data_IF_069391018238
#
_entry.id   IF_069391018238
#
_cell.length_a   1.000
_cell.length_b   1.000
_cell.length_c   1.000
_cell.angle_alpha   90.00
_cell.angle_beta   90.00
_cell.angle_gamma   90.00
#
_symmetry.space_group_name_H-M   'P 1'
#
loop_
_entity.id
_entity.type
_entity.pdbx_description
1 polymer ?
#
# COMPACT_ATOMS: atom_id res chain seq x y z
N UNK A 1 -1.27 6.07 -34.61
CA UNK A 1 -2.61 6.13 -33.40
C UNK A 1 -2.23 6.41 -32.29
N UNK A 2 -2.65 7.96 -31.38
CA UNK A 2 -1.99 8.10 -30.61
C UNK A 2 -2.76 7.17 -29.50
N UNK A 3 -2.22 7.28 -28.43
CA UNK A 3 -3.56 6.83 -27.17
C UNK A 3 -3.66 7.92 -26.47
N UNK A 4 -4.62 8.71 -25.74
CA UNK A 4 -4.17 9.52 -24.86
C UNK A 4 -4.73 8.74 -23.35
N UNK A 5 -4.47 8.32 -22.19
CA UNK A 5 -4.57 8.20 -20.87
C UNK A 5 -5.32 9.26 -20.64
N UNK A 6 -6.28 9.03 -19.60
CA UNK A 6 -7.09 10.82 -18.94
C UNK A 6 -7.26 9.94 -17.34
N UNK A 7 -5.98 10.32 -16.36
CA UNK A 7 -5.68 9.82 -14.91
C UNK A 7 -6.96 11.24 -14.45
N UNK A 8 -8.68 10.47 -14.09
CA UNK A 8 -8.98 11.21 -13.67
C UNK A 8 -8.83 11.11 -11.71
N UNK A 9 -7.96 11.64 -11.10
CA UNK A 9 -7.92 11.96 -9.86
C UNK A 9 -9.09 12.81 -9.32
N UNK A 10 -9.87 12.24 -8.34
CA UNK A 10 -11.21 13.37 -8.07
C UNK A 10 -10.57 13.51 -6.20
N UNK A 11 -9.81 14.54 -6.67
CA UNK A 11 -9.63 15.60 -5.14
C UNK A 11 -10.74 15.90 -4.12
N UNK A 12 -11.24 15.95 -3.57
CA UNK A 12 -12.13 16.02 -2.81
C UNK A 12 -11.87 17.19 -1.91
N UNK A 13 -11.86 18.45 -2.30
CA UNK A 13 -11.17 20.00 -1.56
C UNK A 13 -11.61 20.31 -0.46
N UNK A 14 -11.33 20.32 0.49
CA UNK A 14 -11.55 20.86 2.37
C UNK A 14 -11.49 22.27 2.26
N UNK A 15 -12.60 23.01 2.16
CA UNK A 15 -12.60 24.35 2.23
C UNK A 15 -11.97 24.84 3.62
N UNK A 16 -10.52 25.83 3.71
CA UNK A 16 -10.51 26.48 4.71
C UNK A 16 -10.59 27.73 4.69
N UNK A 17 -11.01 28.66 5.47
CA UNK A 17 -11.16 29.96 5.77
C UNK A 17 -9.73 30.32 6.91
N UNK A 18 -9.06 31.72 6.32
CA UNK A 18 -7.75 32.22 7.01
C UNK A 18 -8.08 32.75 8.04
N UNK A 19 -7.62 31.90 9.08
CA UNK A 19 -7.38 32.71 10.54
C UNK A 19 -5.75 33.36 10.28
N UNK A 20 -6.13 34.54 10.81
CA UNK A 20 -5.27 35.92 11.33
C UNK A 20 -4.52 35.47 12.11
N UNK A 21 -3.20 34.64 12.13
CA UNK A 21 -1.99 35.08 13.10
C UNK A 21 -1.20 35.69 13.23
N UNK A 22 -1.11 36.91 14.33
CA UNK A 22 -0.51 37.82 14.55
C UNK A 22 1.14 37.43 14.99
N UNK A 23 2.20 37.96 14.38
CA UNK A 23 3.45 37.66 14.70
C UNK A 23 3.87 38.65 16.13
N UNK A 24 4.12 37.77 16.86
CA UNK A 24 5.10 38.66 17.89
C UNK A 24 6.11 37.59 18.18
N UNK A 25 7.32 38.82 17.90
CA UNK A 25 8.78 38.10 18.21
C UNK A 25 8.95 38.18 19.77
N UNK A 26 9.92 36.65 20.21
CA UNK A 26 11.00 37.91 20.97
C UNK A 26 12.14 36.53 20.86
N UNK A 27 13.50 37.36 20.31
CA UNK A 27 14.76 36.94 20.26
C UNK A 27 15.08 36.21 21.25
N UNK A 28 16.32 35.57 21.55
CA UNK A 28 17.27 34.97 22.68
C UNK A 28 18.25 34.42 22.53
N UNK A 29 18.88 34.29 22.27
CA UNK A 29 20.84 34.19 21.94
C UNK A 29 20.85 32.58 21.65
N UNK A 30 21.96 32.46 21.02
CA UNK A 30 22.66 31.34 20.43
C UNK A 30 23.53 31.08 22.09
N UNK A 31 23.03 30.21 22.79
CA UNK A 31 24.49 29.57 23.56
C UNK A 31 24.99 28.26 23.33
N UNK A 32 26.07 28.64 22.92
CA UNK A 32 26.84 27.27 22.73
C UNK A 32 26.90 26.21 23.62
N UNK A 33 25.73 25.43 23.51
CA UNK A 33 25.35 24.28 24.19
C UNK A 33 26.29 22.78 23.54
N UNK A 34 27.06 22.42 24.45
CA UNK A 34 27.93 20.92 24.51
C UNK A 34 26.63 19.95 24.16
N UNK A 35 27.17 18.93 22.98
CA UNK A 35 26.55 18.12 22.06
C UNK A 35 26.00 16.70 22.96
N UNK A 36 26.74 16.44 24.26
CA UNK A 36 26.05 16.10 25.33
C UNK A 36 25.75 16.36 26.59
N UNK A 37 25.47 17.46 26.82
CA UNK A 37 25.10 17.81 27.83
C UNK A 37 23.68 17.49 28.20
N UNK A 38 23.09 16.93 29.34
CA UNK A 38 21.91 16.26 29.34
C UNK A 38 21.13 17.44 29.65
N UNK A 39 20.20 17.39 28.42
CA UNK A 39 18.83 18.80 28.23
C UNK A 39 18.32 18.01 29.53
N UNK A 40 18.02 19.43 30.38
CA UNK A 40 16.67 19.07 31.52
C UNK A 40 15.73 18.59 30.90
N UNK A 41 15.14 17.65 30.92
CA UNK A 41 13.84 16.66 30.67
C UNK A 41 12.77 17.42 30.63
N UNK A 42 12.57 18.47 29.82
CA UNK A 42 11.14 19.35 29.73
C UNK A 42 10.41 18.36 29.69
N UNK A 43 9.55 18.16 30.24
CA UNK A 43 7.95 17.59 30.31
C UNK A 43 7.83 16.51 29.71
N UNK A 44 8.16 15.21 30.61
CA UNK A 44 8.24 13.84 30.30
C UNK A 44 7.24 13.32 31.23
N UNK A 45 6.56 13.98 32.37
CA UNK A 45 5.31 13.77 33.42
C UNK A 45 4.40 13.98 32.99
N UNK A 46 4.19 15.13 32.00
CA UNK A 46 3.05 15.84 31.89
C UNK A 46 2.41 15.13 30.68
N UNK A 47 3.06 13.89 29.93
CA UNK A 47 2.04 12.91 28.80
C UNK A 47 1.71 12.13 29.80
N UNK A 48 2.06 11.11 30.84
CA UNK A 48 1.77 10.19 31.56
C UNK A 48 0.39 10.13 31.88
N UNK A 49 -0.28 11.01 32.37
CA UNK A 49 -1.68 11.72 32.46
C UNK A 49 -2.77 11.86 31.68
N UNK A 50 -2.50 11.89 30.53
CA UNK A 50 -3.80 12.10 29.88
C UNK A 50 -4.19 10.96 29.47
N UNK A 51 -5.84 10.20 29.83
CA UNK A 51 -6.16 9.36 29.51
C UNK A 51 -6.29 8.86 28.04
N UNK A 52 -5.80 7.83 27.88
CA UNK A 52 -5.76 8.00 26.12
C UNK A 52 -6.80 6.85 26.06
N UNK A 53 -7.80 7.24 24.83
CA UNK A 53 -9.00 6.67 24.50
C UNK A 53 -8.14 5.29 23.40
N UNK A 54 -8.93 3.56 23.63
CA UNK A 54 -8.48 2.50 23.29
C UNK A 54 -9.62 2.56 22.36
N UNK A 55 -9.39 2.27 21.04
CA UNK A 55 -10.43 2.28 19.62
C UNK A 55 -10.25 0.46 19.14
N UNK A 56 -11.37 0.08 18.50
CA UNK A 56 -11.08 -0.89 17.06
C UNK A 56 -11.57 -0.44 16.47
N UNK A 57 -10.06 -0.42 14.95
CA UNK A 57 -10.31 -0.15 14.29
C UNK A 57 -11.05 -1.19 12.84
N UNK A 58 -12.07 -1.12 12.36
CA UNK A 58 -12.04 -2.33 11.31
C UNK A 58 -11.81 -1.31 9.89
N UNK A 59 -11.12 -2.30 8.72
CA UNK A 59 -11.06 -2.40 7.07
C UNK A 59 -11.90 -3.47 6.61
N UNK A 60 -12.41 -2.95 5.52
CA UNK A 60 -12.99 -4.00 4.71
C UNK A 60 -12.63 -3.67 2.99
N UNK A 61 -11.89 -4.78 2.51
CA UNK A 61 -11.71 -4.30 0.99
C UNK A 61 -12.63 -5.03 0.37
N UNK A 62 -13.57 -4.71 -0.86
CA UNK A 62 -14.90 -4.99 -1.32
C UNK A 62 -14.22 -4.97 -2.76
N UNK A 63 -14.74 -5.81 -3.65
CA UNK A 63 -14.40 -5.76 -5.16
C UNK A 63 -15.95 -6.11 -5.69
N UNK A 64 -15.72 -5.29 -6.60
CA UNK A 64 -17.48 -5.21 -7.35
C UNK A 64 -17.14 -4.81 -8.68
N UNK A 65 -18.12 -4.76 -10.01
CA UNK A 65 -18.32 -4.21 -11.25
C UNK A 65 -18.26 -2.69 -10.88
N UNK A 66 -17.23 -1.82 -11.71
CA UNK A 66 -17.18 -0.48 -12.11
C UNK A 66 -18.90 0.31 -12.21
N UNK A 67 -19.63 -0.16 -12.90
CA UNK A 67 -20.94 0.04 -13.36
C UNK A 67 -21.69 0.32 -12.15
N UNK A 68 -21.63 -0.85 -11.30
CA UNK A 68 -22.38 -1.49 -10.04
C UNK A 68 -21.95 -0.20 -8.91
N UNK A 69 -20.92 -0.02 -8.43
CA UNK A 69 -19.95 0.57 -7.96
C UNK A 69 -20.48 2.47 -8.52
N UNK A 70 -20.48 3.29 -9.24
CA UNK A 70 -20.99 4.55 -10.14
C UNK A 70 -22.52 4.47 -9.52
N UNK A 71 -23.23 3.61 -9.64
CA UNK A 71 -24.60 3.64 -9.71
C UNK A 71 -24.76 3.41 -8.22
N UNK A 72 -24.17 3.12 -7.25
CA UNK A 72 -24.09 2.98 -6.05
C UNK A 72 -23.84 4.13 -5.26
N UNK A 73 -22.54 5.01 -5.94
CA UNK A 73 -22.05 6.36 -4.94
C UNK A 73 -23.41 7.32 -5.68
N UNK A 74 -23.89 6.93 -6.66
CA UNK A 74 -25.13 8.39 -7.61
C UNK A 74 -26.01 8.05 -6.25
N UNK A 75 -26.93 6.92 -5.52
CA UNK A 75 -27.70 7.20 -4.58
C UNK A 75 -27.11 7.39 -3.32
N UNK A 76 -25.90 7.46 -2.86
CA UNK A 76 -25.61 7.97 -1.78
C UNK A 76 -25.30 9.57 -1.90
N UNK A 77 -25.06 10.09 -3.02
CA UNK A 77 -25.09 11.58 -2.82
C UNK A 77 -26.62 12.49 -2.17
N UNK A 78 -27.39 11.29 -1.88
CA UNK A 78 -28.99 11.65 -1.26
C UNK A 78 -29.02 11.32 -0.38
N UNK A 79 -28.08 10.77 0.96
CA UNK A 79 -27.58 10.45 1.64
C UNK A 79 -27.21 8.86 2.09
N UNK A 80 -26.04 9.18 2.27
CA UNK A 80 -24.65 8.03 2.53
C UNK A 80 -25.26 7.19 4.02
N UNK A 81 -26.10 6.08 4.00
CA UNK A 81 -25.97 4.53 4.81
C UNK A 81 -24.90 3.32 4.20
N UNK A 82 -23.51 4.14 4.95
CA UNK A 82 -22.83 2.84 4.55
C UNK A 82 -22.82 1.80 5.66
N UNK A 83 -23.79 1.89 6.05
CA UNK A 83 -23.95 0.51 6.78
C UNK A 83 -24.85 -0.22 6.51
N UNK A 84 -26.20 0.48 5.90
CA UNK A 84 -27.09 -0.10 4.96
C UNK A 84 -26.13 -0.93 3.61
N UNK A 85 -25.60 0.03 2.72
CA UNK A 85 -24.68 -0.65 1.95
C UNK A 85 -23.92 -1.57 2.10
N UNK A 86 -22.96 -2.03 3.47
CA UNK A 86 -22.42 -2.62 3.91
C UNK A 86 -23.35 -4.32 3.73
N UNK A 87 -24.40 -3.99 4.21
CA UNK A 87 -25.16 -5.03 4.66
C UNK A 87 -25.68 -6.28 2.96
N UNK A 88 -26.39 -4.83 2.30
CA UNK A 88 -26.28 -4.97 0.73
C UNK A 88 -25.19 -6.23 0.23
N UNK A 89 -23.79 -5.58 0.17
CA UNK A 89 -22.69 -6.24 0.18
C UNK A 89 -22.64 -7.71 0.21
N UNK A 90 -22.62 -7.77 1.27
CA UNK A 90 -22.46 -8.99 2.03
C UNK A 90 -24.06 -10.16 1.94
N UNK A 91 -24.85 -9.39 0.85
CA UNK A 91 -25.94 -10.78 0.20
C UNK A 91 -25.69 -10.29 -1.50
N UNK A 92 -24.68 -9.86 -1.85
CA UNK A 92 -24.20 -9.70 -3.05
C UNK A 92 -23.47 -10.37 -3.80
N UNK A 93 -23.69 -12.08 -4.00
CA UNK A 93 -22.94 -12.87 -4.96
C UNK A 93 -22.07 -12.59 -5.96
N UNK A 94 -22.50 -11.23 -6.15
CA UNK A 94 -21.60 -10.65 -7.44
C UNK A 94 -20.33 -9.40 -6.94
N UNK A 95 -20.16 -9.58 -5.64
CA UNK A 95 -19.71 -8.92 -4.63
C UNK A 95 -18.84 -9.39 -4.14
N UNK A 96 -17.40 -9.39 -3.82
CA UNK A 96 -16.33 -9.97 -3.25
C UNK A 96 -15.60 -9.59 -1.92
N UNK A 97 -15.83 -9.83 -0.69
CA UNK A 97 -15.50 -9.38 -0.01
C UNK A 97 -13.92 -10.14 0.58
N UNK A 98 -12.69 -9.41 -0.24
CA UNK A 98 -11.45 -9.08 -0.22
C UNK A 98 -10.68 -9.71 0.99
N UNK A 99 -10.55 -8.63 1.76
CA UNK A 99 -9.67 -8.29 3.18
C UNK A 99 -10.63 -7.73 4.18
N UNK A 100 -10.56 -8.70 5.35
CA UNK A 100 -10.80 -7.55 6.53
C UNK A 100 -9.62 -7.41 7.39
N UNK A 101 -9.68 -6.06 8.08
CA UNK A 101 -8.63 -6.05 8.52
C UNK A 101 -9.22 -5.23 10.14
N UNK A 102 -8.58 -5.71 11.55
CA UNK A 102 -9.60 -5.06 12.32
C UNK A 102 -7.67 -4.78 13.35
N UNK A 103 -7.78 -3.68 13.70
CA UNK A 103 -6.42 -3.21 14.74
C UNK A 103 -6.70 -2.30 15.74
N UNK A 104 -6.39 -2.97 17.10
CA UNK A 104 -6.41 -1.62 18.18
C UNK A 104 -5.48 -0.95 18.01
N UNK A 105 -6.57 0.67 18.14
CA UNK A 105 -5.44 1.85 18.29
C UNK A 105 -5.77 1.99 19.24
N UNK A 106 -4.75 3.45 19.58
CA UNK A 106 -4.93 4.35 20.86
C UNK A 106 -5.08 5.77 20.48
N UNK A 107 -5.84 6.34 21.03
CA UNK A 107 -5.59 7.91 20.47
C UNK A 107 -4.33 8.29 20.98
N UNK A 108 -4.03 9.38 19.64
CA UNK A 108 -2.90 10.02 19.76
C UNK A 108 -1.41 9.39 19.83
N UNK A 109 -1.98 7.84 18.94
CA UNK A 109 -0.51 6.83 18.65
C UNK A 109 -0.97 6.40 17.43
N UNK A 110 0.34 6.61 16.50
CA UNK A 110 0.40 5.54 15.58
C UNK A 110 0.29 4.38 15.87
N UNK A 111 -0.56 3.38 15.02
CA UNK A 111 -0.57 2.01 15.27
C UNK A 111 -0.43 1.05 13.91
N UNK A 112 0.78 0.00 13.72
CA UNK A 112 0.83 -0.56 12.29
C UNK A 112 1.02 -1.61 12.83
N UNK A 113 0.29 -2.51 11.73
CA UNK A 113 0.16 -4.33 11.79
C UNK A 113 0.73 -4.55 10.35
N UNK A 114 1.65 -5.16 9.97
CA UNK A 114 2.29 -5.71 9.06
C UNK A 114 2.01 -7.48 9.23
N UNK A 115 1.69 -7.99 7.76
CA UNK A 115 2.04 -9.29 7.43
C UNK A 115 2.98 -9.27 6.02
N UNK A 116 4.16 -9.45 6.01
CA UNK A 116 5.02 -9.34 5.20
C UNK A 116 5.63 -10.87 4.79
N UNK A 117 5.66 -10.79 3.57
CA UNK A 117 6.82 -11.99 2.96
C UNK A 117 7.95 -11.37 1.83
N UNK A 118 9.30 -11.53 2.12
CA UNK A 118 10.32 -11.02 1.38
C UNK A 118 10.55 -12.15 0.28
N UNK A 119 10.37 -11.61 -1.03
CA UNK A 119 11.05 -12.11 -2.29
C UNK A 119 12.37 -11.69 -2.61
N UNK A 120 13.49 -12.44 -2.86
CA UNK A 120 14.62 -12.12 -3.18
C UNK A 120 14.50 -12.55 -4.83
N UNK A 121 14.93 -11.75 -5.69
CA UNK A 121 14.77 -12.10 -7.17
C UNK A 121 16.44 -11.44 -7.80
N UNK A 122 16.61 -11.89 -8.45
CA UNK A 122 17.95 -11.20 -9.64
C UNK A 122 16.86 -10.03 -10.56
N UNK A 123 17.84 -9.27 -10.44
CA UNK A 123 17.94 -7.85 -11.37
C UNK A 123 18.59 -8.02 -12.50
N UNK A 124 19.98 -8.46 -12.42
CA UNK A 124 21.20 -8.51 -13.19
C UNK A 124 21.52 -9.79 -13.55
N UNK A 125 21.99 -10.13 -14.65
CA UNK A 125 22.50 -11.03 -15.02
C UNK A 125 24.03 -10.93 -16.21
N UNK A 126 25.14 -12.20 -15.36
CA UNK A 126 25.98 -11.70 -16.26
C UNK A 126 26.27 -13.27 -16.74
N UNK A 127 26.79 -13.37 -18.34
CA UNK A 127 27.51 -14.62 -18.32
C UNK A 127 28.46 -15.04 -18.49
N UNK A 128 28.25 -16.39 -17.92
CA UNK A 128 29.37 -16.81 -17.20
C UNK A 128 30.29 -17.69 -18.39
N UNK A 129 31.29 -17.56 -18.73
CA UNK A 129 32.14 -18.83 -19.36
C UNK A 129 32.25 -19.66 -18.64
N UNK A 130 31.97 -20.84 -19.09
CA UNK A 130 32.02 -22.23 -18.55
C UNK A 130 33.57 -22.85 -19.09
N UNK A 131 34.42 -22.94 -18.66
CA UNK A 131 35.87 -23.28 -19.05
C UNK A 131 35.61 -24.80 -19.41
N UNK A 132 35.65 -24.45 -20.63
CA UNK A 132 35.83 -25.74 -21.87
C UNK A 132 36.67 -26.67 -21.10
N UNK A 133 36.57 -27.93 -20.77
CA UNK A 133 37.20 -29.61 -20.38
C UNK A 133 37.54 -29.76 -21.84
N UNK A 134 39.21 -29.04 -21.50
CA UNK A 134 40.39 -29.70 -22.25
C UNK A 134 40.06 -30.01 -23.60
N UNK A 135 41.37 -29.59 -24.57
CA UNK A 135 41.44 -29.68 -25.96
C UNK A 135 41.32 -31.18 -25.74
N UNK A 136 40.66 -31.32 -27.27
CA UNK A 136 40.15 -32.17 -27.46
C UNK A 136 41.39 -33.14 -28.07
N UNK A 137 41.61 -34.34 -27.75
CA UNK A 137 42.92 -34.82 -28.73
C UNK A 137 42.50 -35.27 -30.04
N UNK A 138 44.43 -35.02 -30.38
CA UNK A 138 44.27 -34.85 -32.16
C UNK A 138 43.98 -36.26 -32.25
N UNK A 139 42.76 -36.29 -32.60
CA UNK A 139 42.51 -37.29 -33.27
C UNK A 139 41.12 -37.47 -33.92
N UNK A 140 40.11 -36.45 -33.51
CA UNK A 140 38.83 -36.73 -34.23
C UNK A 140 38.76 -34.84 -34.85
N UNK A 141 39.00 -34.76 -35.58
CA UNK A 141 38.59 -33.91 -36.53
C UNK A 141 38.20 -34.37 -38.00
N UNK A 142 36.62 -34.33 -37.05
CA UNK A 142 35.50 -35.55 -38.07
C UNK A 142 34.23 -34.64 -38.10
N UNK A 143 33.87 -34.06 -36.86
CA UNK A 143 32.35 -33.23 -36.94
C UNK A 143 32.47 -32.09 -36.52
N UNK A 144 32.01 -31.42 -37.11
CA UNK A 144 31.94 -29.46 -36.75
C UNK A 144 31.16 -30.13 -35.67
N UNK A 145 31.38 -29.67 -34.15
CA UNK A 145 31.62 -29.60 -32.94
C UNK A 145 30.26 -28.16 -32.93
N UNK A 146 29.15 -28.47 -32.78
CA UNK A 146 27.83 -27.30 -33.36
C UNK A 146 28.65 -26.72 -31.70
N UNK A 147 28.57 -25.79 -31.77
CA UNK A 147 28.47 -25.16 -30.38
C UNK A 147 27.59 -25.29 -29.66
N UNK A 148 28.20 -25.93 -28.53
CA UNK A 148 27.23 -26.26 -27.44
C UNK A 148 26.35 -25.26 -27.02
N UNK A 149 25.24 -25.15 -26.77
CA UNK A 149 24.42 -24.50 -26.17
C UNK A 149 24.93 -23.52 -24.81
N UNK A 150 25.61 -25.03 -24.41
CA UNK A 150 26.43 -24.88 -22.62
C UNK A 150 27.71 -23.84 -22.83
N UNK A 151 27.61 -23.35 -23.76
CA UNK A 151 29.26 -22.28 -23.89
C UNK A 151 29.07 -20.90 -22.91
N UNK A 152 27.56 -20.57 -22.45
CA UNK A 152 27.29 -20.05 -21.83
C UNK A 152 26.08 -19.78 -20.87
N UNK A 153 26.28 -19.85 -19.19
CA UNK A 153 25.13 -19.72 -18.57
C UNK A 153 25.47 -18.60 -18.00
N UNK A 154 23.59 -17.88 -17.81
CA UNK A 154 23.35 -17.13 -17.37
C UNK A 154 23.40 -16.92 -15.89
N UNK A 155 24.58 -16.58 -15.07
CA UNK A 155 24.24 -16.58 -13.45
C UNK A 155 23.84 -15.12 -13.15
N UNK A 156 22.90 -14.60 -11.80
CA UNK A 156 22.62 -13.99 -11.26
C UNK A 156 23.56 -13.11 -10.64
N UNK A 157 23.75 -11.55 -11.28
CA UNK A 157 24.90 -10.89 -10.70
C UNK A 157 24.38 -9.86 -9.18
N UNK A 158 23.29 -9.47 -9.33
CA UNK A 158 22.63 -8.81 -8.40
C UNK A 158 21.37 -9.01 -8.28
N UNK A 159 20.96 -8.55 -6.80
CA UNK A 159 19.09 -9.49 -6.45
C UNK A 159 18.92 -7.84 -5.95
N UNK A 160 17.23 -8.16 -5.75
CA UNK A 160 16.90 -7.33 -5.02
C UNK A 160 15.89 -8.34 -4.45
N UNK A 161 15.54 -7.24 -3.21
CA UNK A 161 14.49 -7.88 -2.17
C UNK A 161 13.39 -7.22 -2.43
N UNK A 162 11.76 -7.63 -2.23
CA UNK A 162 10.81 -6.78 -2.30
C UNK A 162 9.73 -7.50 -1.20
N UNK A 163 9.41 -6.21 -0.49
CA UNK A 163 8.69 -6.98 0.75
C UNK A 163 6.71 -7.05 0.14
N UNK A 164 6.26 -8.21 0.03
CA UNK A 164 4.90 -9.29 -0.49
C UNK A 164 3.91 -9.02 1.16
N UNK A 165 2.90 -8.98 0.91
CA UNK A 165 2.03 -9.02 2.06
C UNK A 165 1.56 -7.72 2.15
N UNK A 166 0.87 -7.35 3.14
CA UNK A 166 0.23 -6.22 3.66
C UNK A 166 0.81 -5.03 5.04
N UNK A 167 0.65 -4.08 4.77
CA UNK A 167 0.84 -3.24 6.20
C UNK A 167 -0.17 -2.09 5.85
N UNK A 168 -0.59 -2.03 7.35
CA UNK A 168 -1.85 -1.18 7.43
C UNK A 168 -1.54 -0.28 9.03
N UNK A 169 -1.44 0.91 8.56
CA UNK A 169 -1.48 2.17 9.31
C UNK A 169 -2.58 3.15 9.58
N UNK A 170 -2.81 3.46 11.06
CA UNK A 170 -3.96 4.71 11.69
C UNK A 170 -3.30 4.77 12.90
N UNK A 171 -3.43 6.31 12.80
CA UNK A 171 -3.40 7.33 13.61
C UNK A 171 -4.68 8.14 13.75
N UNK A 172 -4.72 8.04 15.19
CA UNK A 172 -6.18 8.67 15.58
C UNK A 172 -6.06 10.24 16.63
N UNK A 173 -6.73 10.89 15.50
CA UNK A 173 -5.86 12.84 16.16
C UNK A 173 -6.72 13.32 17.26
N UNK A 174 -7.70 12.63 17.44
CA UNK A 174 -8.71 13.31 18.65
C UNK A 174 -10.11 13.78 18.00
N UNK A 175 -11.13 13.78 18.85
CA UNK A 175 -12.25 13.84 19.09
C UNK A 175 -12.30 15.27 18.65
N UNK A 176 -13.41 15.36 17.40
CA UNK A 176 -13.91 16.94 17.87
C UNK A 176 -14.79 17.12 18.51
N UNK A 177 -14.69 17.98 19.66
CA UNK A 177 -15.31 18.43 20.89
C UNK A 177 -16.85 18.48 20.80
N UNK A 178 -17.28 19.07 19.63
CA UNK A 178 -19.09 19.36 19.24
C UNK A 178 -19.50 18.34 18.81
N UNK A 179 -18.83 17.30 18.80
CA UNK A 179 -19.76 16.08 17.58
C UNK A 179 -19.90 14.54 17.49
N UNK A 180 -18.72 14.42 18.46
CA UNK A 180 -18.20 13.08 18.60
C UNK A 180 -17.70 12.41 17.17
N UNK A 181 -16.88 13.14 16.91
CA UNK A 181 -16.38 12.94 14.95
C UNK A 181 -14.88 12.31 15.66
N UNK A 182 -14.15 11.40 15.15
CA UNK A 182 -12.93 11.53 15.35
C UNK A 182 -12.35 11.57 13.75
N UNK A 183 -11.07 12.33 14.03
CA UNK A 183 -10.37 12.32 12.79
C UNK A 183 -9.14 10.67 12.83
N UNK A 184 -9.17 10.20 11.68
CA UNK A 184 -8.70 9.16 11.57
C UNK A 184 -7.29 9.57 10.38
N UNK A 185 -5.97 9.19 10.28
CA UNK A 185 -5.10 9.00 9.69
C UNK A 185 -5.45 7.39 8.84
N UNK A 186 -5.43 6.88 8.04
CA UNK A 186 -5.26 5.84 7.56
C UNK A 186 -4.64 5.33 6.30
N UNK A 187 -3.90 4.31 6.41
CA UNK A 187 -2.73 4.08 5.55
C UNK A 187 -2.74 2.65 5.15
N UNK A 188 -2.95 1.66 4.16
CA UNK A 188 -2.95 0.32 3.60
C UNK A 188 -2.18 0.33 2.46
N UNK A 189 -1.02 -0.26 2.70
CA UNK A 189 -0.34 -0.43 1.37
C UNK A 189 -0.25 -1.80 1.06
N UNK A 190 -0.82 -2.96 -0.03
CA UNK A 190 -0.68 -4.10 -0.59
C UNK A 190 0.35 -4.52 -1.39
N UNK A 191 1.36 -5.67 -1.27
CA UNK A 191 1.91 -5.56 -2.41
C UNK A 191 1.89 -7.15 -2.71
N UNK A 192 1.34 -8.00 -4.29
CA UNK A 192 1.40 -9.12 -4.70
C UNK A 192 2.05 -9.14 -5.37
N UNK A 193 2.97 -10.98 -5.59
CA UNK A 193 3.46 -11.26 -6.50
C UNK A 193 2.12 -12.03 -7.66
N UNK A 194 2.08 -11.11 -8.77
CA UNK A 194 0.88 -11.44 -10.04
C UNK A 194 1.41 -12.57 -11.00
N UNK A 195 2.60 -12.40 -11.56
CA UNK A 195 3.27 -13.77 -11.93
C UNK A 195 4.57 -13.48 -12.29
N UNK A 196 5.53 -14.24 -13.78
CA UNK A 196 6.37 -13.81 -13.94
C UNK A 196 6.70 -13.39 -15.48
N UNK A 197 7.25 -12.40 -16.07
CA UNK A 197 7.55 -12.12 -17.45
C UNK A 197 8.79 -12.63 -17.58
N UNK A 198 8.97 -13.61 -18.78
CA UNK A 198 10.47 -14.30 -19.30
C UNK A 198 10.30 -13.12 -20.78
N UNK A 199 12.13 -13.16 -20.35
CA UNK A 199 12.73 -12.31 -21.26
C UNK A 199 14.16 -13.12 -21.64
N UNK A 200 14.33 -13.47 -23.20
CA UNK A 200 15.22 -13.98 -23.73
C UNK A 200 14.94 -15.52 -25.02
N UNK A 201 15.46 -15.88 -25.30
CA UNK A 201 15.08 -17.36 -26.61
C UNK A 201 14.57 -18.15 -25.54
N UNK A 202 13.68 -18.83 -25.77
CA UNK A 202 13.26 -20.24 -25.01
C UNK A 202 14.12 -20.89 -24.49
N UNK A 203 15.63 -21.33 -24.49
CA UNK A 203 16.65 -21.93 -23.39
C UNK A 203 17.22 -20.97 -22.53
N UNK A 204 17.01 -20.04 -22.71
CA UNK A 204 17.85 -18.95 -21.74
C UNK A 204 17.06 -18.10 -21.12
N UNK A 205 15.40 -18.40 -21.18
CA UNK A 205 14.74 -17.64 -20.30
C UNK A 205 14.71 -16.79 -19.35
N UNK A 206 15.10 -16.06 -18.73
CA UNK A 206 15.40 -14.94 -17.57
C UNK A 206 13.65 -14.68 -17.24
N UNK A 207 13.50 -14.94 -15.32
CA UNK A 207 12.36 -15.18 -15.14
C UNK A 207 12.15 -13.88 -14.08
N UNK A 208 11.68 -12.44 -14.22
CA UNK A 208 11.08 -11.50 -13.61
C UNK A 208 9.64 -11.52 -13.35
N UNK A 209 10.04 -11.37 -11.99
CA UNK A 209 8.62 -11.12 -10.90
C UNK A 209 8.26 -10.44 -11.21
N UNK A 210 6.62 -10.53 -11.38
CA UNK A 210 5.78 -8.91 -11.43
C UNK A 210 4.68 -8.78 -10.39
N UNK A 211 4.70 -7.59 -10.55
CA UNK A 211 3.85 -7.13 -8.99
C UNK A 211 2.62 -6.39 -9.23
N UNK A 212 1.53 -6.83 -8.59
CA UNK A 212 0.59 -5.33 -8.40
C UNK A 212 1.06 -5.08 -7.00
N UNK A 213 0.40 -3.78 -7.04
CA UNK A 213 0.71 -2.71 -5.59
C UNK A 213 -1.38 -2.51 -5.58
N UNK A 214 -1.42 -2.36 -4.61
CA UNK A 214 -3.12 -2.04 -3.77
C UNK A 214 -2.78 -0.53 -2.73
N UNK A 215 -2.76 0.48 -2.85
CA UNK A 215 -2.58 1.45 -1.93
C UNK A 215 -4.08 2.10 -1.57
N UNK A 216 -4.40 2.13 -0.16
CA UNK A 216 -5.70 3.16 -0.08
C UNK A 216 -5.30 3.76 1.41
N UNK A 217 -5.50 4.81 1.23
CA UNK A 217 -5.07 5.56 2.15
C UNK A 217 -5.80 7.31 2.15
N UNK A 218 -5.54 8.00 3.40
CA UNK A 218 -6.55 9.12 3.22
C UNK A 218 -6.58 9.56 5.13
N UNK A 219 -6.93 10.90 5.48
CA UNK A 219 -7.44 11.44 6.20
C UNK A 219 -9.40 11.66 6.16
N UNK A 220 -9.52 11.16 7.16
CA UNK A 220 -11.33 10.96 7.37
C UNK A 220 -11.46 11.55 8.45
N UNK A 221 -13.13 12.11 8.47
CA UNK A 221 -13.48 12.53 9.82
C UNK A 221 -14.94 11.12 10.09
N UNK A 222 -14.18 10.57 10.96
CA UNK A 222 -16.21 9.53 11.27
C UNK A 222 -16.67 9.63 12.31
N UNK A 223 -17.79 9.81 12.78
CA UNK A 223 -18.48 9.29 13.66
C UNK A 223 -18.18 8.32 14.18
N UNK A 224 -18.55 7.87 15.35
CA UNK A 224 -17.53 6.47 16.23
C UNK A 224 -19.06 5.21 15.55
N UNK A 225 -18.70 4.37 15.66
CA UNK A 225 -19.71 3.16 15.20
C UNK A 225 -19.85 3.06 13.79
N UNK A 226 -19.21 4.01 12.88
CA UNK A 226 -20.26 4.25 11.34
C UNK A 226 -19.16 3.88 10.92
N UNK A 227 -19.87 3.44 9.41
CA UNK A 227 -19.27 3.09 8.09
C UNK A 227 -18.96 3.90 7.07
N UNK A 228 -17.63 4.20 6.56
CA UNK A 228 -17.35 5.20 6.01
C UNK A 228 -16.61 4.34 4.34
N UNK A 229 -16.41 5.20 3.44
CA UNK A 229 -15.69 4.70 2.38
C UNK A 229 -14.75 5.77 2.94
N UNK A 230 -13.31 4.76 1.82
CA UNK A 230 -12.06 5.79 2.81
C UNK A 230 -11.89 6.19 1.04
N UNK A 231 -11.70 4.93 0.32
CA UNK A 231 -11.41 4.93 -1.15
C UNK A 231 -11.82 4.07 -1.81
N UNK A 232 -11.96 4.27 -3.40
CA UNK A 232 -12.38 2.96 -4.02
C UNK A 232 -11.49 3.60 -5.53
N UNK A 233 -10.85 2.25 -5.58
CA UNK A 233 -9.86 2.39 -6.96
C UNK A 233 -10.24 1.16 -7.92
N UNK A 234 -10.10 1.67 -9.33
CA UNK A 234 -9.55 0.40 -9.88
C UNK A 234 -8.93 -1.01 -9.50
N UNK A 235 -9.41 -2.19 -9.49
CA UNK A 235 -8.47 -3.03 -9.05
C UNK A 235 -7.56 -3.46 -10.31
N UNK A 236 -6.32 -3.49 -9.33
CA UNK A 236 -4.92 -3.57 -10.85
C UNK A 236 -5.37 -5.00 -11.85
N UNK A 237 -4.67 -4.59 -13.02
CA UNK A 237 -4.66 -5.76 -13.97
C UNK A 237 -4.00 -7.04 -13.36
N UNK A 238 -4.47 -8.11 -13.38
CA UNK A 238 -3.70 -9.24 -13.17
C UNK A 238 -2.63 -9.88 -14.37
N UNK A 239 -2.74 -9.08 -15.81
CA UNK A 239 -2.07 -9.22 -16.82
C UNK A 239 -2.63 -8.60 -17.59
N UNK A 240 -1.53 -8.00 -18.54
CA UNK A 240 -1.52 -6.86 -19.52
C UNK A 240 -2.72 -7.77 -20.57
N UNK A 241 -3.56 -6.50 -20.54
CA UNK A 241 -4.99 -7.15 -21.13
C UNK A 241 -6.52 -7.40 -20.96
N UNK A 242 -6.83 -7.63 -19.05
CA UNK A 242 -7.70 -7.44 -18.69
C UNK A 242 -8.15 -6.33 -18.14
N UNK A 243 -9.47 -6.20 -18.69
CA UNK A 243 -10.64 -4.79 -18.28
C UNK A 243 -10.27 -4.42 -16.74
N UNK A 244 -10.60 -2.87 -17.32
CA UNK A 244 -11.05 -2.42 -15.72
C UNK A 244 -12.21 -2.41 -15.32
N UNK A 245 -13.08 -3.42 -15.58
CA UNK A 245 -13.92 -3.24 -14.98
C UNK A 245 -14.65 -3.83 -13.70
N UNK A 246 -13.66 -3.76 -13.03
CA UNK A 246 -13.74 -4.17 -11.42
C UNK A 246 -13.40 -2.85 -10.95
N UNK A 247 -13.56 -2.56 -9.52
CA UNK A 247 -13.08 -1.23 -8.71
C UNK A 247 -13.10 -2.05 -7.12
N UNK A 248 -11.75 -1.64 -6.47
CA UNK A 248 -11.59 -2.15 -4.95
C UNK A 248 -12.27 -0.86 -4.48
N UNK A 249 -13.23 -1.02 -3.36
CA UNK A 249 -13.64 -0.25 -2.37
C UNK A 249 -13.29 -0.45 -0.90
N UNK A 250 -12.98 0.61 -0.24
CA UNK A 250 -12.34 0.04 0.80
C UNK A 250 -13.38 0.98 1.70
N UNK A 251 -14.09 0.08 3.13
CA UNK A 251 -14.94 0.57 3.95
C UNK A 251 -13.97 0.52 5.61
N UNK A 252 -14.19 1.85 6.13
CA UNK A 252 -13.87 1.70 7.41
C UNK A 252 -14.95 1.79 8.64
N UNK A 253 -14.25 1.71 9.54
CA UNK A 253 -15.57 1.90 10.84
C UNK A 253 -14.68 1.93 12.02
N UNK A 254 -14.64 2.49 13.03
CA UNK A 254 -13.88 3.27 14.22
C UNK A 254 -15.06 3.01 15.30
N UNK A 255 -14.73 1.92 16.42
CA UNK A 255 -15.41 1.51 17.42
C UNK A 255 -14.67 1.69 18.74
N UNK A 256 -15.27 2.10 20.04
CA UNK A 256 -14.97 2.42 20.93
C UNK A 256 -14.43 0.97 21.98
N UNK A 257 -13.26 0.90 22.31
CA UNK A 257 -12.89 -0.38 23.21
C UNK A 257 -13.83 -0.35 24.53
N UNK A 258 -14.29 -0.74 25.35
CA UNK A 258 -15.19 -0.58 26.32
C UNK A 258 -14.20 -1.75 27.60
#
# INVERSE_FOLDING_TARGET
MKLRIYGLAVVMGCFLAPASVRAESSDAMIHSDDPFAESPAKNVESRRNETRQAFQLRLEVWEMNAKQFVRQLDRMEQGADFAGWRRELLKDDSVSLVQVYAMSATEKSENTSSSLLELLYPTEHESVEIPRKSKPSPGDQGEAVKKSPLDWVMAPKDFECRSLGTTFEAEVKGESAETGVWRLRVSMDETRLTGYTKFGGKEFAMKMPEFSDFRAGGLICLPEGQWCLLTAQPTPPKLKHESLDKVRLVLVRLDRLR
#
